data_IF_238639246433
#
_entry.id   IF_238639246433
#
_cell.length_a   1.000
_cell.length_b   1.000
_cell.length_c   1.000
_cell.angle_alpha   90.00
_cell.angle_beta   90.00
_cell.angle_gamma   90.00
#
_symmetry.space_group_name_H-M   'P 1'
#
loop_
_entity.id
_entity.type
_entity.pdbx_description
1 polymer ?
#
# COMPACT_ATOMS: atom_id res chain seq x y z
N UNK A 1 -59.69 -30.35 -42.94
CA UNK A 1 -58.08 -30.83 -43.46
C UNK A 1 -58.17 -30.03 -44.78
N UNK A 2 -57.50 -28.90 -44.61
CA UNK A 2 -57.26 -27.71 -45.67
C UNK A 2 -55.77 -27.58 -45.78
N UNK A 3 -55.38 -27.70 -46.91
CA UNK A 3 -53.96 -28.15 -47.73
C UNK A 3 -53.03 -26.97 -47.33
N UNK A 4 -52.12 -27.42 -47.24
CA UNK A 4 -50.80 -26.05 -46.76
C UNK A 4 -50.42 -25.65 -48.13
N UNK A 5 -51.28 -25.57 -49.23
CA UNK A 5 -51.04 -25.48 -50.78
C UNK A 5 -52.32 -23.75 -51.16
N UNK A 6 -52.90 -23.73 -49.98
CA UNK A 6 -53.60 -21.99 -50.14
C UNK A 6 -53.12 -21.08 -49.38
N UNK A 7 -51.98 -21.65 -48.57
CA UNK A 7 -51.57 -20.38 -47.87
C UNK A 7 -50.68 -19.50 -49.05
N UNK A 8 -50.09 -20.08 -49.82
CA UNK A 8 -49.00 -19.34 -50.56
C UNK A 8 -49.34 -18.89 -51.59
N UNK A 9 -50.42 -18.32 -51.93
CA UNK A 9 -51.34 -17.42 -53.42
C UNK A 9 -51.81 -16.13 -52.70
N UNK A 10 -51.70 -15.54 -51.53
CA UNK A 10 -51.90 -14.47 -50.87
C UNK A 10 -50.97 -13.56 -50.68
N UNK A 11 -49.80 -13.38 -51.10
CA UNK A 11 -48.65 -12.64 -50.62
C UNK A 11 -47.69 -12.16 -52.05
N UNK A 12 -48.80 -11.59 -53.01
CA UNK A 12 -48.70 -11.04 -53.86
C UNK A 12 -48.85 -9.55 -54.47
N UNK A 13 -48.58 -8.67 -54.06
CA UNK A 13 -48.92 -7.86 -54.69
C UNK A 13 -49.59 -6.36 -53.38
N UNK A 14 -48.33 -5.67 -53.02
CA UNK A 14 -48.41 -4.34 -52.19
C UNK A 14 -47.28 -3.75 -52.63
N UNK A 15 -46.69 -3.33 -53.80
CA UNK A 15 -45.53 -2.77 -53.73
C UNK A 15 -45.84 -1.01 -53.56
N UNK A 16 -45.92 -0.88 -52.01
CA UNK A 16 -45.76 0.43 -51.40
C UNK A 16 -43.65 1.00 -51.40
N UNK A 17 -43.70 1.58 -51.93
CA UNK A 17 -42.00 2.32 -52.02
C UNK A 17 -41.97 3.70 -51.19
N UNK A 18 -41.19 2.93 -50.15
CA UNK A 18 -40.63 3.33 -48.57
C UNK A 18 -39.40 4.19 -48.96
N UNK A 19 -39.19 5.32 -49.13
CA UNK A 19 -37.82 6.56 -49.44
C UNK A 19 -37.10 5.60 -48.35
N UNK A 20 -35.71 4.94 -48.34
CA UNK A 20 -35.05 4.37 -47.43
C UNK A 20 -33.74 6.20 -47.03
N UNK A 21 -34.18 6.52 -45.83
CA UNK A 21 -33.62 7.45 -45.62
C UNK A 21 -32.23 6.49 -44.66
N UNK A 22 -31.19 7.07 -44.94
CA UNK A 22 -29.62 6.65 -44.25
C UNK A 22 -29.64 6.00 -42.77
N UNK A 23 -30.40 4.78 -42.76
CA UNK A 23 -30.30 4.15 -41.51
C UNK A 23 -28.57 4.30 -40.74
N UNK A 24 -28.47 5.48 -39.99
CA UNK A 24 -27.49 5.47 -39.51
C UNK A 24 -27.07 4.04 -38.66
N UNK A 25 -26.59 2.76 -39.44
CA UNK A 25 -25.85 1.86 -38.79
C UNK A 25 -25.05 2.42 -37.35
N UNK A 26 -25.95 2.34 -36.23
CA UNK A 26 -25.34 2.04 -34.64
C UNK A 26 -24.35 1.00 -34.51
N UNK A 27 -23.64 0.66 -35.45
CA UNK A 27 -22.79 -0.54 -35.04
C UNK A 27 -22.49 0.00 -33.29
N UNK A 28 -23.25 -1.19 -32.44
CA UNK A 28 -22.96 -1.32 -31.45
C UNK A 28 -21.44 -1.37 -31.74
N UNK A 29 -20.50 -0.41 -31.47
CA UNK A 29 -18.83 -0.92 -31.06
C UNK A 29 -19.08 -2.23 -30.25
N UNK A 30 -18.26 -3.56 -30.58
CA UNK A 30 -17.72 -4.08 -29.40
C UNK A 30 -17.69 -3.76 -28.77
N UNK A 31 -17.86 -3.46 -27.42
CA UNK A 31 -17.04 -2.40 -26.05
C UNK A 31 -15.91 -3.96 -25.98
N UNK A 32 -14.90 -3.13 -26.23
CA UNK A 32 -13.35 -3.61 -25.91
C UNK A 32 -13.20 -4.20 -24.65
N UNK A 33 -12.62 -5.73 -24.29
CA UNK A 33 -13.15 -6.32 -23.04
C UNK A 33 -12.83 -5.84 -21.98
N UNK A 34 -13.11 -6.00 -20.63
CA UNK A 34 -12.38 -4.60 -19.77
C UNK A 34 -11.03 -4.96 -19.26
N UNK A 35 -10.07 -4.70 -18.84
CA UNK A 35 -8.74 -4.64 -17.92
C UNK A 35 -9.12 -5.14 -16.73
N UNK A 36 -8.81 -6.52 -16.63
CA UNK A 36 -8.87 -6.97 -15.16
C UNK A 36 -7.68 -6.43 -13.98
N UNK A 37 -7.85 -6.11 -12.97
CA UNK A 37 -6.92 -5.79 -11.90
C UNK A 37 -7.24 -6.14 -10.79
N UNK A 38 -6.24 -6.86 -10.67
CA UNK A 38 -6.16 -7.56 -8.92
C UNK A 38 -5.82 -7.41 -7.69
N UNK A 39 -7.05 -7.36 -6.49
CA UNK A 39 -6.84 -6.66 -5.74
C UNK A 39 -6.80 -8.04 -4.34
N UNK A 40 -5.24 -8.59 -4.18
CA UNK A 40 -5.38 -9.32 -2.88
C UNK A 40 -5.04 -8.63 -1.13
N UNK A 41 -6.26 -8.24 -0.45
CA UNK A 41 -6.12 -7.32 0.78
C UNK A 41 -6.99 -7.82 1.58
N UNK A 42 -6.41 -8.18 2.86
CA UNK A 42 -6.96 -8.81 4.18
C UNK A 42 -8.30 -7.92 4.45
N UNK A 43 -9.34 -8.50 3.87
CA UNK A 43 -10.63 -7.85 4.49
C UNK A 43 -11.11 -8.83 5.89
N UNK A 44 -10.31 -9.34 6.54
CA UNK A 44 -10.63 -9.95 7.52
C UNK A 44 -9.49 -10.72 7.99
N UNK A 45 -9.64 -11.30 9.62
CA UNK A 45 -7.82 -11.81 10.13
C UNK A 45 -7.56 -10.54 10.85
N UNK A 46 -6.72 -10.98 11.50
CA UNK A 46 -5.71 -9.99 12.46
C UNK A 46 -5.34 -8.62 11.45
N UNK A 47 -5.01 -8.66 9.79
CA UNK A 47 -4.73 -7.45 9.50
C UNK A 47 -5.78 -7.09 8.86
N UNK A 48 -6.75 -6.82 8.89
CA UNK A 48 -8.12 -6.10 8.19
C UNK A 48 -7.49 -4.73 8.39
N UNK A 49 -7.27 -4.27 9.85
CA UNK A 49 -7.17 -2.99 9.69
C UNK A 49 -6.19 -2.43 9.03
N UNK A 50 -5.36 -2.57 8.41
CA UNK A 50 -4.67 -2.29 7.08
C UNK A 50 -4.95 -2.90 5.58
N UNK A 51 -5.62 -3.65 5.62
CA UNK A 51 -6.36 -4.56 4.14
C UNK A 51 -7.38 -3.54 3.82
N UNK A 52 -8.56 -3.68 4.30
CA UNK A 52 -9.64 -2.90 4.25
C UNK A 52 -9.77 -1.59 4.07
N UNK A 53 -8.67 -0.38 4.04
CA UNK A 53 -8.32 0.55 3.55
C UNK A 53 -7.68 0.91 2.40
N UNK A 54 -7.06 -0.18 2.14
CA UNK A 54 -5.71 -0.25 1.31
C UNK A 54 -6.89 -0.96 -0.43
N UNK A 55 -7.65 -2.03 -0.27
CA UNK A 55 -8.73 -2.43 -1.20
C UNK A 55 -9.79 -1.06 -0.94
N UNK A 56 -10.44 -0.51 -0.66
CA UNK A 56 -10.90 0.82 -0.89
C UNK A 56 -10.29 1.20 -1.47
N UNK A 57 -9.19 2.22 -1.58
CA UNK A 57 -8.53 3.25 -2.09
C UNK A 57 -7.91 2.75 -3.68
N UNK A 58 -8.09 1.25 -3.83
CA UNK A 58 -8.31 0.80 -5.31
C UNK A 58 -9.19 0.79 -5.84
N UNK A 59 -10.23 0.64 -4.80
CA UNK A 59 -11.68 0.39 -5.45
C UNK A 59 -11.78 1.99 -5.97
N UNK A 60 -11.49 3.46 -5.29
CA UNK A 60 -11.66 4.51 -5.49
C UNK A 60 -11.00 4.58 -6.75
N UNK A 61 -9.39 4.44 -6.76
CA UNK A 61 -8.47 5.07 -8.07
C UNK A 61 -9.04 3.94 -9.33
N UNK A 62 -10.06 2.72 -9.18
CA UNK A 62 -10.07 2.18 -10.47
C UNK A 62 -11.81 3.00 -11.08
N UNK A 63 -12.15 3.31 -9.92
CA UNK A 63 -13.57 4.12 -10.21
C UNK A 63 -13.31 5.45 -10.84
N UNK A 64 -12.31 6.55 -10.38
CA UNK A 64 -11.47 7.71 -11.24
C UNK A 64 -11.09 7.36 -12.55
N UNK A 65 -10.68 6.29 -12.79
CA UNK A 65 -9.93 5.94 -14.14
C UNK A 65 -11.02 5.52 -14.73
N UNK A 66 -11.87 5.10 -14.55
CA UNK A 66 -12.94 4.86 -15.19
C UNK A 66 -14.26 5.80 -16.04
N UNK A 67 -14.49 6.86 -14.67
CA UNK A 67 -15.06 8.33 -14.68
C UNK A 67 -14.45 8.87 -15.90
N UNK A 68 -13.17 8.59 -16.16
CA UNK A 68 -12.17 9.91 -16.82
C UNK A 68 -11.90 9.36 -18.36
N UNK A 69 -12.89 7.90 -18.46
CA UNK A 69 -12.81 7.38 -20.21
C UNK A 69 -12.33 6.14 -19.67
N UNK A 70 -11.61 5.22 -18.83
CA UNK A 70 -10.83 4.27 -18.35
C UNK A 70 -9.41 4.26 -19.22
N UNK A 71 -8.91 3.05 -19.32
CA UNK A 71 -7.51 3.29 -20.34
C UNK A 71 -7.88 2.13 -21.29
N UNK A 72 -7.08 3.09 -22.48
CA UNK A 72 -6.89 2.87 -24.07
C UNK A 72 -8.54 2.60 -24.73
N UNK A 73 -9.16 3.25 -24.06
CA UNK A 73 -11.06 2.97 -24.49
C UNK A 73 -11.56 1.89 -23.59
N UNK A 74 -11.24 1.20 -22.51
CA UNK A 74 -11.23 -0.09 -21.82
C UNK A 74 -11.98 0.31 -20.29
N UNK A 75 -12.78 -0.32 -19.74
CA UNK A 75 -12.78 -0.14 -18.69
C UNK A 75 -11.86 -0.79 -17.60
N UNK A 76 -11.66 -0.43 -16.72
CA UNK A 76 -11.18 -0.97 -15.49
C UNK A 76 -12.16 -2.24 -14.67
N UNK A 77 -12.10 -3.55 -14.61
CA UNK A 77 -13.03 -4.54 -14.21
C UNK A 77 -12.08 -4.60 -12.62
N UNK A 78 -12.01 -4.63 -11.45
CA UNK A 78 -11.66 -4.89 -10.08
C UNK A 78 -11.90 -6.68 -9.74
N UNK A 79 -11.23 -7.61 -9.26
CA UNK A 79 -10.79 -8.69 -8.42
C UNK A 79 -10.32 -8.20 -7.58
N UNK A 80 -11.11 -8.36 -6.62
CA UNK A 80 -10.68 -8.45 -5.00
C UNK A 80 -11.22 -9.84 -4.09
N UNK A 81 -10.01 -9.75 -3.70
CA UNK A 81 -9.99 -11.38 -2.68
C UNK A 81 -9.54 -11.12 -1.41
N UNK A 82 -9.58 -11.43 -0.62
CA UNK A 82 -9.63 -11.36 1.01
C UNK A 82 -9.11 -12.91 1.13
N UNK A 83 -7.43 -13.06 1.69
CA UNK A 83 -6.38 -13.86 1.72
C UNK A 83 -6.87 -14.41 3.32
N UNK A 84 -7.37 -13.56 4.49
CA UNK A 84 -7.83 -13.65 5.75
C UNK A 84 -6.54 -13.88 6.64
N UNK A 85 -5.23 -13.02 6.25
CA UNK A 85 -4.50 -12.88 7.10
C UNK A 85 -3.59 -14.00 6.64
N UNK A 86 -4.00 -15.25 5.75
CA UNK A 86 -3.33 -16.67 5.87
C UNK A 86 -2.47 -16.76 4.47
N UNK A 87 -1.41 -17.00 4.57
CA UNK A 87 -0.02 -17.51 4.14
C UNK A 87 -0.83 -18.29 2.74
N UNK A 88 -0.95 -19.87 2.71
CA UNK A 88 -1.48 -20.18 2.04
C UNK A 88 -2.76 -19.98 1.12
N UNK A 89 -3.67 -18.61 1.45
CA UNK A 89 -5.00 -18.20 0.83
C UNK A 89 -4.40 -17.51 -0.25
N UNK A 90 -3.22 -16.69 0.22
CA UNK A 90 -2.62 -15.51 -0.46
C UNK A 90 -1.98 -16.26 -1.50
N UNK A 91 -1.44 -17.14 -1.29
CA UNK A 91 -0.87 -18.10 -2.77
C UNK A 91 -1.83 -18.26 -3.98
N UNK A 92 -2.88 -19.33 -2.98
CA UNK A 92 -4.05 -19.52 -3.90
C UNK A 92 -4.82 -18.57 -4.77
N UNK A 93 -5.07 -17.75 -4.14
CA UNK A 93 -5.47 -16.19 -4.82
C UNK A 93 -4.13 -15.78 -5.65
N UNK A 94 -3.10 -15.55 -5.60
CA UNK A 94 -2.51 -14.95 -6.37
C UNK A 94 -2.34 -15.97 -7.66
N UNK A 95 -2.64 -17.21 -7.60
CA UNK A 95 -2.17 -18.65 -8.62
C UNK A 95 -3.41 -18.39 -9.72
N UNK A 96 -4.98 -18.22 -9.13
CA UNK A 96 -6.28 -17.71 -9.74
C UNK A 96 -5.87 -16.54 -10.57
N UNK A 97 -5.70 -15.59 -9.73
CA UNK A 97 -5.72 -14.06 -10.56
C UNK A 97 -4.91 -14.23 -11.53
N UNK A 98 -3.65 -14.90 -11.76
CA UNK A 98 -2.40 -14.74 -12.62
C UNK A 98 -2.90 -15.89 -13.82
N UNK A 99 -3.38 -16.75 -13.59
CA UNK A 99 -3.35 -18.49 -14.34
C UNK A 99 -4.81 -18.05 -15.26
N UNK A 100 -5.65 -17.78 -13.86
CA UNK A 100 -7.74 -18.06 -14.56
C UNK A 100 -8.29 -17.12 -14.59
N UNK A 101 -8.35 -16.14 -14.11
CA UNK A 101 -8.61 -14.58 -14.35
C UNK A 101 -7.26 -13.68 -15.22
N UNK A 102 -6.44 -13.78 -15.46
CA UNK A 102 -5.54 -13.52 -16.19
C UNK A 102 -5.49 -12.13 -15.99
N UNK A 103 -5.03 -11.27 -14.67
CA UNK A 103 -5.20 -10.14 -14.22
C UNK A 103 -4.06 -9.36 -15.24
N UNK A 104 -4.47 -8.35 -15.83
CA UNK A 104 -2.86 -7.45 -16.03
C UNK A 104 -1.89 -6.92 -14.92
N UNK A 105 -2.48 -6.61 -13.82
CA UNK A 105 -1.89 -6.21 -12.54
C UNK A 105 -2.38 -6.53 -11.67
N UNK A 106 -1.70 -6.75 -10.18
CA UNK A 106 -2.07 -7.10 -9.44
C UNK A 106 -1.40 -5.93 -8.16
N UNK A 107 -2.71 -5.84 -7.31
CA UNK A 107 -1.72 -5.02 -6.01
C UNK A 107 -2.19 -5.49 -4.84
N UNK A 108 -0.94 -5.44 -3.82
CA UNK A 108 -2.10 -6.47 -2.16
C UNK A 108 -0.59 -6.64 -2.14
N UNK A 109 -0.93 -7.77 -0.51
CA UNK A 109 -0.28 -8.17 0.08
C UNK A 109 0.48 -7.03 1.21
N UNK A 110 0.53 -7.33 2.60
CA UNK A 110 0.04 -6.96 3.65
C UNK A 110 1.45 -7.29 4.21
N UNK A 111 2.28 -8.47 4.79
CA UNK A 111 3.19 -8.36 5.13
C UNK A 111 4.45 -8.84 3.98
N UNK A 112 5.84 -8.73 4.21
CA UNK A 112 7.11 -9.24 3.66
C UNK A 112 6.65 -10.89 3.49
N UNK A 113 6.09 -11.33 4.56
CA UNK A 113 5.99 -13.11 4.14
C UNK A 113 4.68 -13.53 2.82
N UNK A 114 3.58 -12.14 3.03
CA UNK A 114 2.67 -12.27 2.10
C UNK A 114 3.45 -11.49 0.81
N UNK A 115 3.72 -11.21 0.85
CA UNK A 115 4.72 -10.55 -0.38
C UNK A 115 5.29 -11.27 -1.03
N UNK A 116 6.51 -12.43 -0.51
CA UNK A 116 7.06 -13.42 -0.90
C UNK A 116 6.35 -14.29 -1.25
N UNK A 117 5.01 -14.67 -1.13
CA UNK A 117 4.51 -16.28 -1.66
C UNK A 117 3.47 -15.39 -2.96
N UNK A 118 2.91 -14.22 -2.92
CA UNK A 118 2.67 -13.62 -4.45
C UNK A 118 3.63 -13.12 -5.21
N UNK A 119 4.62 -12.33 -4.96
CA UNK A 119 5.76 -12.69 -6.09
C UNK A 119 6.37 -13.21 -6.84
N UNK A 120 6.91 -14.73 -6.54
CA UNK A 120 7.27 -15.30 -6.86
C UNK A 120 6.49 -16.18 -8.65
N UNK A 121 4.88 -15.97 -8.01
CA UNK A 121 3.74 -16.37 -8.49
C UNK A 121 3.51 -15.85 -9.79
N UNK A 122 3.18 -14.45 -9.37
CA UNK A 122 3.26 -12.91 -10.40
C UNK A 122 4.58 -13.18 -11.47
N UNK A 123 5.62 -13.19 -11.17
CA UNK A 123 6.37 -13.27 -11.74
C UNK A 123 6.89 -14.42 -12.94
N UNK A 124 6.31 -15.50 -12.37
CA UNK A 124 6.38 -17.20 -13.14
C UNK A 124 5.18 -16.65 -14.18
N UNK A 125 4.01 -16.00 -13.71
CA UNK A 125 2.96 -16.14 -14.67
C UNK A 125 2.88 -14.90 -15.45
N UNK A 126 3.70 -13.62 -15.37
CA UNK A 126 4.34 -12.57 -16.19
C UNK A 126 3.10 -11.77 -15.90
N UNK A 127 2.70 -11.52 -14.68
CA UNK A 127 1.58 -10.79 -14.83
C UNK A 127 2.28 -9.78 -13.45
N UNK A 128 2.44 -8.31 -13.58
CA UNK A 128 2.84 -7.42 -12.91
C UNK A 128 2.27 -7.14 -11.70
N UNK A 129 3.19 -6.71 -10.68
CA UNK A 129 3.15 -7.25 -9.14
C UNK A 129 3.23 -5.53 -8.53
N UNK A 130 1.72 -4.83 -7.54
CA UNK A 130 2.34 -3.53 -6.82
C UNK A 130 2.12 -4.12 -5.58
N UNK A 131 3.19 -3.93 -5.09
CA UNK A 131 3.19 -4.02 -3.40
C UNK A 131 3.18 -2.76 -2.94
N UNK A 132 2.42 -2.60 -1.87
CA UNK A 132 2.02 -1.30 -1.75
C UNK A 132 2.60 -1.09 -0.09
N UNK A 133 2.71 -1.84 0.93
CA UNK A 133 2.98 -1.10 2.12
C UNK A 133 4.41 -1.35 2.33
N UNK A 134 4.74 0.13 3.15
CA UNK A 134 6.04 -0.53 3.69
C UNK A 134 6.76 -1.24 4.16
N UNK A 135 8.25 -1.72 4.05
CA UNK A 135 8.90 -2.60 4.69
C UNK A 135 10.42 -3.00 4.54
N UNK A 136 11.04 -3.44 4.81
CA UNK A 136 12.52 -3.46 5.50
C UNK A 136 13.17 -3.36 3.85
N UNK A 137 12.86 -3.06 3.16
CA UNK A 137 13.68 -2.80 1.31
C UNK A 137 14.26 -4.35 0.91
N UNK A 138 14.94 -4.35 -0.26
CA UNK A 138 15.96 -5.21 -0.63
C UNK A 138 15.04 -5.99 -1.57
N UNK A 139 13.90 -5.77 -2.08
CA UNK A 139 13.23 -6.65 -3.21
C UNK A 139 14.18 -5.87 -4.15
N UNK A 140 14.38 -7.15 -4.83
CA UNK A 140 15.06 -6.79 -6.81
C UNK A 140 14.58 -7.64 -7.44
N UNK A 141 13.24 -7.16 -8.17
CA UNK A 141 12.59 -7.90 -9.29
C UNK A 141 12.12 -7.35 -10.05
N UNK A 142 12.05 -7.07 -11.08
CA UNK A 142 11.63 -6.51 -12.50
C UNK A 142 10.08 -6.60 -13.00
N UNK A 143 9.82 -7.81 -12.04
CA UNK A 143 8.42 -7.66 -11.72
C UNK A 143 7.56 -7.05 -11.08
N UNK A 144 7.85 -6.63 -10.13
CA UNK A 144 7.37 -5.74 -8.81
C UNK A 144 8.32 -4.65 -8.59
N UNK A 145 6.87 -3.57 -8.44
CA UNK A 145 7.07 -2.28 -8.11
C UNK A 145 6.54 -2.11 -6.44
N UNK A 146 7.36 -1.72 -5.70
CA UNK A 146 7.04 -1.36 -4.70
C UNK A 146 6.89 0.86 -4.12
N UNK A 147 5.66 1.03 -3.87
CA UNK A 147 5.13 2.21 -3.56
C UNK A 147 4.84 2.17 -1.92
N UNK A 148 5.30 1.60 -1.37
CA UNK A 148 6.35 1.88 0.22
C UNK A 148 7.30 2.45 0.46
N UNK A 149 7.33 2.65 1.65
CA UNK A 149 9.10 3.44 1.69
C UNK A 149 9.57 2.14 2.34
N UNK A 150 11.21 2.80 2.08
CA UNK A 150 12.05 1.20 2.59
C UNK A 150 12.67 2.20 4.39
N UNK A 151 13.40 1.54 4.87
CA UNK A 151 13.88 2.36 5.86
C UNK A 151 14.82 3.50 5.70
N UNK A 152 15.62 3.52 4.86
CA UNK A 152 16.32 4.77 4.47
C UNK A 152 15.65 5.65 3.86
N UNK A 153 14.38 5.44 3.81
CA UNK A 153 13.48 6.67 3.22
C UNK A 153 12.60 7.15 4.42
N UNK A 154 12.35 6.42 5.35
CA UNK A 154 12.09 7.02 6.56
C UNK A 154 12.88 6.72 8.15
N UNK A 155 13.52 5.67 8.33
CA UNK A 155 14.43 6.02 9.61
C UNK A 155 15.30 6.80 9.60
N UNK A 156 16.31 6.53 8.70
CA UNK A 156 17.37 7.29 8.39
C UNK A 156 17.30 9.01 8.69
N UNK A 157 15.52 9.55 8.66
CA UNK A 157 15.78 10.90 9.07
C UNK A 157 14.82 10.73 10.59
N UNK A 158 14.12 10.04 10.13
CA UNK A 158 13.25 9.76 11.91
C UNK A 158 13.92 9.59 12.86
N UNK A 159 15.08 8.46 13.09
CA UNK A 159 15.89 7.80 14.28
C UNK A 159 16.45 9.37 14.82
N UNK A 160 17.34 10.06 14.09
CA UNK A 160 18.26 10.80 14.79
C UNK A 160 17.36 11.89 14.99
N UNK A 161 16.27 12.49 14.35
CA UNK A 161 15.68 13.62 15.22
C UNK A 161 14.89 13.15 16.48
N UNK A 162 14.42 11.91 16.28
CA UNK A 162 13.92 11.41 17.62
C UNK A 162 14.77 11.33 18.58
N UNK A 163 16.49 10.73 18.63
CA UNK A 163 17.04 10.90 19.89
C UNK A 163 17.34 12.58 19.78
N UNK A 164 17.27 13.28 19.02
CA UNK A 164 17.53 14.94 19.62
C UNK A 164 16.30 15.61 20.45
N UNK A 165 15.55 14.98 19.91
CA UNK A 165 13.65 15.63 20.86
C UNK A 165 13.79 14.78 22.30
N UNK A 166 14.33 13.35 21.99
CA UNK A 166 13.67 12.44 23.37
C UNK A 166 14.63 11.76 24.06
N UNK A 167 16.04 12.33 23.38
CA UNK A 167 16.70 11.48 24.50
C UNK A 167 17.71 10.46 23.26
N UNK A 168 19.35 9.52 24.41
CA UNK A 168 20.14 8.99 23.42
C UNK A 168 19.73 7.59 23.83
N UNK A 169 18.97 6.98 25.19
CA UNK A 169 18.81 5.37 25.47
C UNK A 169 17.22 4.90 24.88
N UNK A 170 17.14 3.90 23.65
CA UNK A 170 16.33 3.50 22.93
C UNK A 170 15.59 2.23 23.61
N UNK A 171 14.63 1.79 24.29
CA UNK A 171 14.16 0.44 24.24
C UNK A 171 13.23 -0.11 22.97
N UNK A 172 13.97 -1.35 22.65
CA UNK A 172 12.86 -1.58 21.08
C UNK A 172 11.60 -2.59 21.61
N UNK A 173 10.27 -2.49 21.07
CA UNK A 173 9.52 -3.40 20.83
C UNK A 173 8.93 -3.94 19.79
N UNK A 174 9.10 -4.81 19.09
CA UNK A 174 8.55 -5.30 17.37
C UNK A 174 8.53 -6.54 17.73
N UNK A 175 7.40 -6.48 16.35
CA UNK A 175 6.90 -7.67 15.41
C UNK A 175 8.07 -8.98 15.20
N UNK A 176 8.19 -10.40 15.84
CA UNK A 176 9.04 -11.26 15.63
C UNK A 176 8.79 -11.65 14.59
N UNK A 177 9.15 -11.05 12.93
CA UNK A 177 9.54 -11.55 11.60
C UNK A 177 10.20 -10.64 10.97
N UNK A 178 10.34 -11.04 9.89
CA UNK A 178 11.87 -10.20 9.06
C UNK A 178 11.63 -8.93 9.09
N UNK A 179 10.20 -8.03 8.85
CA UNK A 179 10.15 -6.73 9.09
C UNK A 179 10.69 -6.09 10.94
N UNK A 180 10.58 -6.68 11.79
CA UNK A 180 10.76 -6.51 13.20
C UNK A 180 12.10 -6.67 13.34
N UNK A 181 13.16 -7.11 13.23
CA UNK A 181 14.03 -7.81 13.24
C UNK A 181 15.19 -6.63 12.09
N UNK A 182 14.25 -6.61 11.16
CA UNK A 182 15.66 -5.36 10.29
C UNK A 182 15.69 -4.19 10.21
N UNK A 183 14.07 -3.96 11.19
CA UNK A 183 13.67 -2.39 11.38
C UNK A 183 14.56 -2.28 12.91
N UNK A 184 14.86 -3.46 13.88
CA UNK A 184 15.19 -3.17 14.91
C UNK A 184 16.90 -3.00 14.91
N UNK A 185 17.45 -3.48 13.41
CA UNK A 185 18.85 -3.63 13.34
C UNK A 185 19.11 -2.24 12.73
N UNK A 186 18.30 -1.70 12.43
CA UNK A 186 18.19 -0.20 11.63
C UNK A 186 18.41 0.22 12.86
N UNK A 187 17.40 0.64 13.70
CA UNK A 187 17.32 1.53 14.34
C UNK A 187 18.43 1.48 15.82
N UNK A 188 19.08 0.13 15.90
CA UNK A 188 20.42 0.28 16.73
C UNK A 188 21.75 0.75 15.87
N UNK A 189 21.73 0.89 14.49
CA UNK A 189 22.78 1.31 13.47
C UNK A 189 22.90 2.52 13.96
N UNK A 190 21.17 3.40 13.28
CA UNK A 190 21.36 4.69 13.07
C UNK A 190 21.09 5.51 14.42
N UNK A 191 21.11 4.63 16.21
CA UNK A 191 21.33 5.30 16.96
C UNK A 191 22.93 5.55 17.32
N UNK A 192 23.50 4.32 16.99
CA UNK A 192 24.52 4.56 17.58
C UNK A 192 25.33 5.12 16.46
N UNK A 193 25.20 6.09 15.20
CA UNK A 193 25.99 6.42 14.13
C UNK A 193 25.54 8.22 14.82
N UNK A 194 24.51 8.04 15.74
CA UNK A 194 23.95 9.72 16.37
C UNK A 194 23.91 10.05 17.68
N UNK A 195 25.15 9.18 18.13
CA UNK A 195 25.40 9.05 19.93
C UNK A 195 24.28 8.65 20.86
N UNK A 196 23.56 7.86 20.24
CA UNK A 196 22.46 7.34 20.72
C UNK A 196 22.61 5.35 21.44
N UNK A 197 21.54 4.90 21.92
CA UNK A 197 22.04 3.60 21.94
C UNK A 197 20.83 3.09 22.32
N UNK A 198 20.12 1.65 21.98
CA UNK A 198 19.47 0.78 21.98
C UNK A 198 19.77 -0.25 23.58
N UNK A 199 19.27 0.06 24.40
CA UNK A 199 19.53 -0.82 25.72
C UNK A 199 18.65 -1.56 25.77
N UNK A 200 17.79 -2.20 25.23
CA UNK A 200 17.04 -3.46 24.83
C UNK A 200 16.20 -3.73 23.75
N UNK A 201 16.32 -4.78 23.28
CA UNK A 201 14.93 -5.27 21.89
C UNK A 201 14.58 -6.31 22.83
N UNK A 202 12.87 -6.45 22.56
CA UNK A 202 12.13 -7.58 22.71
C UNK A 202 11.30 -7.67 21.39
N UNK A 203 10.79 -9.23 20.78
CA UNK A 203 10.06 -9.43 19.73
C UNK A 203 8.98 -10.32 20.46
N UNK A 204 8.17 -9.71 19.62
CA UNK A 204 6.44 -10.55 20.03
C UNK A 204 5.79 -10.98 18.49
N UNK A 205 5.38 -12.02 19.19
CA UNK A 205 4.46 -12.74 17.77
C UNK A 205 3.13 -12.06 17.62
N UNK A 206 2.28 -12.24 16.45
CA UNK A 206 1.58 -11.42 15.85
C UNK A 206 -0.14 -11.38 16.59
N UNK A 207 0.26 -12.65 17.47
CA UNK A 207 -1.32 -12.53 18.30
C UNK A 207 -1.00 -12.73 19.99
N UNK A 208 0.03 -11.95 20.41
CA UNK A 208 0.31 -11.55 21.70
C UNK A 208 -0.42 -10.12 22.22
N UNK A 209 -0.91 -10.41 23.34
CA UNK A 209 -1.82 -9.28 23.64
C UNK A 209 -1.62 -8.74 25.32
N UNK A 210 -0.56 -9.42 25.90
CA UNK A 210 -0.42 -9.33 27.46
C UNK A 210 1.05 -8.52 27.44
N UNK A 211 1.03 -7.49 27.82
CA UNK A 211 2.49 -6.95 27.32
C UNK A 211 3.13 -6.03 29.14
N UNK A 212 2.01 -6.81 29.98
CA UNK A 212 2.44 -6.19 31.67
C UNK A 212 4.17 -6.59 31.80
N UNK A 213 4.49 -7.94 32.06
CA UNK A 213 6.00 -8.03 31.99
C UNK A 213 6.98 -6.90 31.44
N UNK A 214 6.87 -6.63 30.06
CA UNK A 214 7.37 -6.07 29.21
C UNK A 214 7.62 -4.41 29.48
N UNK A 215 6.00 -3.87 29.69
CA UNK A 215 6.30 -2.62 30.66
C UNK A 215 6.81 -2.32 31.52
N UNK A 216 6.44 -3.42 33.17
CA UNK A 216 7.44 -3.57 34.03
C UNK A 216 9.21 -3.21 33.50
N UNK A 217 9.56 -3.94 33.11
CA UNK A 217 10.95 -3.98 32.58
C UNK A 217 11.40 -2.99 32.27
N UNK A 218 10.33 -2.15 31.23
CA UNK A 218 10.51 -1.07 30.59
C UNK A 218 10.70 0.38 31.60
N UNK A 219 10.18 -0.09 32.22
CA UNK A 219 10.17 0.94 33.75
C UNK A 219 11.62 0.83 34.33
N UNK A 220 11.88 -0.95 34.72
CA UNK A 220 13.06 -0.83 35.39
C UNK A 220 14.51 -0.35 34.76
N UNK A 221 14.02 -0.50 32.82
CA UNK A 221 15.17 -0.13 32.35
C UNK A 221 15.61 1.57 32.43
N UNK A 222 14.39 2.36 32.29
CA UNK A 222 14.21 3.44 32.39
C UNK A 222 14.69 4.07 30.87
N UNK A 223 14.44 3.56 29.98
CA UNK A 223 14.97 4.39 28.62
C UNK A 223 14.22 5.45 28.50
N UNK A 224 15.47 6.42 27.64
CA UNK A 224 14.34 7.92 26.99
C UNK A 224 13.02 7.99 26.29
N UNK A 225 13.35 6.78 25.72
CA UNK A 225 12.12 6.66 24.91
C UNK A 225 11.72 4.89 24.30
N UNK A 226 10.36 4.83 24.16
CA UNK A 226 10.07 3.28 23.36
C UNK A 226 10.35 3.48 21.87
N UNK A 227 10.70 2.61 21.00
CA UNK A 227 10.33 2.64 19.78
C UNK A 227 9.58 1.42 19.80
N UNK A 228 8.51 1.28 18.72
CA UNK A 228 7.61 -0.05 19.00
C UNK A 228 7.65 0.22 16.91
N UNK A 229 8.33 -1.12 16.99
CA UNK A 229 7.84 -1.78 15.33
C UNK A 229 6.88 -3.11 15.56
N UNK A 230 5.57 -2.89 16.13
CA UNK A 230 4.53 -3.70 16.31
C UNK A 230 3.50 -3.46 15.64
N UNK A 231 3.58 -4.99 15.16
CA UNK A 231 1.93 -4.67 14.21
C UNK A 231 0.60 -5.47 14.27
N UNK A 232 0.14 -5.23 14.01
CA UNK A 232 -1.33 -5.75 14.13
C UNK A 232 -2.24 -5.77 15.40
N UNK A 233 -2.61 -6.42 15.97
CA UNK A 233 -3.76 -6.40 17.18
C UNK A 233 -2.61 -6.48 18.59
N UNK A 234 -0.98 -6.79 18.75
CA UNK A 234 -0.47 -6.24 19.64
C UNK A 234 0.04 -4.65 19.75
N UNK A 235 -0.20 -4.51 18.60
CA UNK A 235 -0.04 -2.90 18.56
C UNK A 235 -0.95 -1.86 19.97
N UNK A 236 -2.16 -2.38 19.15
CA UNK A 236 -3.39 -1.41 19.95
C UNK A 236 -3.21 -1.88 20.96
N UNK A 237 -3.01 -3.48 21.79
CA UNK A 237 -3.13 -4.13 23.18
C UNK A 237 -2.03 -3.64 23.95
N UNK A 238 -0.57 -3.02 23.19
CA UNK A 238 0.36 -2.28 23.75
C UNK A 238 0.31 -1.01 24.20
N UNK A 239 -0.29 -0.02 23.03
CA UNK A 239 -0.10 1.11 23.41
C UNK A 239 -1.18 1.53 24.70
N UNK A 240 -2.47 0.67 24.73
CA UNK A 240 -3.60 0.72 25.99
C UNK A 240 -3.00 0.25 27.78
N UNK A 241 -2.12 -0.79 27.22
CA UNK A 241 -1.64 -1.16 28.69
C UNK A 241 -0.63 -0.20 29.15
N UNK A 242 0.35 0.67 28.03
CA UNK A 242 1.05 1.33 28.25
C UNK A 242 0.48 2.81 29.24
N UNK A 243 -0.80 3.21 28.62
CA UNK A 243 -2.09 4.25 28.65
C UNK A 243 -1.94 3.86 29.91
N UNK A 244 -2.72 2.27 31.00
CA UNK A 244 -3.18 2.24 31.68
C UNK A 244 -2.35 2.43 32.80
N UNK A 245 -0.68 1.72 32.47
CA UNK A 245 -0.21 2.29 33.57
C UNK A 245 0.48 3.82 33.62
N UNK A 246 -0.07 4.66 33.32
CA UNK A 246 0.32 6.37 33.04
C UNK A 246 1.81 6.47 32.85
N UNK A 247 2.33 5.87 31.68
CA UNK A 247 3.54 6.49 31.38
C UNK A 247 3.52 7.11 29.67
N UNK A 248 2.33 7.38 29.53
CA UNK A 248 1.89 8.35 27.97
C UNK A 248 2.82 9.78 28.56
N UNK A 249 2.76 9.84 29.86
CA UNK A 249 3.45 11.28 30.09
C UNK A 249 4.57 11.50 30.30
N UNK A 250 5.53 10.45 30.51
CA UNK A 250 6.47 10.02 31.06
C UNK A 250 7.46 9.59 30.48
N UNK A 251 7.64 8.75 29.44
CA UNK A 251 7.99 8.21 28.56
C UNK A 251 7.41 7.81 26.93
N UNK A 252 8.12 8.86 25.59
CA UNK A 252 7.47 9.29 24.62
C UNK A 252 8.02 7.54 24.04
N UNK A 253 6.44 7.21 22.68
CA UNK A 253 6.76 6.16 22.37
C UNK A 253 7.11 6.94 20.97
N UNK A 254 7.86 6.41 19.98
CA UNK A 254 8.09 6.63 18.71
C UNK A 254 7.98 5.65 17.89
N UNK A 255 7.38 5.18 17.12
CA UNK A 255 6.61 4.47 16.15
C UNK A 255 6.67 3.89 14.85
N UNK A 256 7.34 3.49 14.28
CA UNK A 256 7.56 2.51 12.74
C UNK A 256 6.39 2.25 12.08
N UNK A 257 5.00 2.07 12.69
CA UNK A 257 4.17 1.22 12.30
C UNK A 257 2.53 2.13 12.97
N UNK A 258 2.52 2.80 13.87
CA UNK A 258 1.16 3.45 14.14
C UNK A 258 1.20 4.77 12.78
N UNK A 259 -0.05 4.93 12.56
CA UNK A 259 -0.88 5.56 11.16
C UNK A 259 -1.29 4.27 10.05
N UNK A 260 -0.04 3.36 9.97
CA UNK A 260 -0.63 2.83 8.70
C UNK A 260 -2.00 1.16 8.54
N UNK A 261 -2.51 1.69 9.78
CA UNK A 261 -3.58 1.67 10.32
C UNK A 261 -4.68 2.66 10.89
N UNK A 262 -5.61 2.04 11.43
CA UNK A 262 -6.75 3.11 11.94
C UNK A 262 -6.49 3.37 13.69
N UNK A 263 -5.29 3.01 13.94
CA UNK A 263 -4.46 3.01 15.64
C UNK A 263 -4.65 4.01 16.11
N UNK A 264 -4.76 5.38 15.29
CA UNK A 264 -5.39 6.52 15.98
C UNK A 264 -6.78 6.75 16.47
N UNK A 265 -7.57 5.97 16.07
CA UNK A 265 -8.88 6.15 16.02
C UNK A 265 -9.38 4.67 17.09
N UNK A 266 -9.15 3.80 16.99
CA UNK A 266 -9.07 2.39 17.74
C UNK A 266 -8.99 2.75 19.00
N UNK A 267 -7.60 3.66 19.27
CA UNK A 267 -7.27 4.01 20.61
C UNK A 267 -8.04 5.50 21.40
N UNK A 268 -8.90 5.90 22.20
CA UNK A 268 -8.62 7.05 22.45
C UNK A 268 -7.72 8.05 22.64
N UNK A 269 -8.17 9.47 22.79
CA UNK A 269 -6.90 10.49 22.87
C UNK A 269 -5.95 10.02 24.09
N UNK A 270 -6.65 9.68 25.75
CA UNK A 270 -5.87 9.24 26.39
C UNK A 270 -5.07 8.28 26.04
N UNK A 271 -5.31 7.14 25.67
CA UNK A 271 -4.56 6.35 25.09
C UNK A 271 -3.02 6.45 23.76
N UNK A 272 -3.94 6.62 23.00
CA UNK A 272 -3.09 7.69 21.57
C UNK A 272 -1.71 8.91 21.55
N UNK A 273 -2.57 9.99 21.99
CA UNK A 273 -2.08 11.09 21.87
C UNK A 273 -0.27 11.06 22.17
N UNK A 274 0.09 11.75 21.84
CA UNK A 274 1.86 12.04 21.96
C UNK A 274 2.60 10.85 21.49
N UNK A 275 1.94 9.87 20.95
CA UNK A 275 2.50 9.00 19.64
C UNK A 275 3.58 9.56 18.73
N UNK A 276 4.84 9.82 18.55
CA UNK A 276 4.84 10.36 17.47
C UNK A 276 5.51 9.04 16.83
N UNK A 277 4.91 9.21 15.26
CA UNK A 277 5.12 8.25 14.00
C UNK A 277 5.69 9.32 12.91
N UNK A 278 6.52 7.85 11.78
CA UNK A 278 6.96 8.86 10.80
C UNK A 278 6.35 7.74 9.35
N UNK A 279 5.83 8.38 8.18
CA UNK A 279 5.18 7.66 7.24
C UNK A 279 5.35 8.44 5.64
N UNK A 280 5.15 8.32 4.85
CA UNK A 280 5.52 8.49 3.54
C UNK A 280 3.90 9.93 3.57
N UNK A 281 2.68 9.40 3.91
CA UNK A 281 1.53 10.21 4.59
C UNK A 281 0.78 10.06 5.33
N UNK A 282 0.10 11.14 5.35
CA UNK A 282 -1.16 11.44 6.58
C UNK A 282 -2.25 12.52 6.30
N UNK A 283 -2.84 12.19 6.34
CA UNK A 283 -4.67 12.66 6.25
C UNK A 283 -4.60 14.00 6.11
N UNK A 284 -3.48 15.06 7.15
CA UNK A 284 -3.89 16.19 7.54
C UNK A 284 -2.48 16.94 6.72
N UNK A 285 -2.29 16.26 5.29
CA UNK A 285 -0.86 17.11 4.30
C UNK A 285 -1.95 18.07 3.89
N UNK A 286 -1.31 19.33 4.06
CA UNK A 286 -2.22 20.57 3.55
C UNK A 286 -1.81 20.58 2.31
N UNK A 287 -1.96 19.61 0.74
CA UNK A 287 -2.22 20.12 -0.34
C UNK A 287 -3.45 19.98 -1.26
N UNK A 288 -3.74 20.63 -2.46
CA UNK A 288 -4.54 20.93 -3.18
C UNK A 288 -4.98 19.34 -3.47
N UNK A 289 -4.60 18.64 -3.78
CA UNK A 289 -4.63 17.25 -4.40
C UNK A 289 -4.51 16.09 -3.27
N UNK A 290 -4.13 16.30 -2.09
CA UNK A 290 -4.61 15.37 -1.05
C UNK A 290 -6.02 16.21 -0.38
N UNK A 291 -6.65 17.41 -0.46
CA UNK A 291 -8.27 17.82 -0.50
C UNK A 291 -8.65 17.16 -1.22
N UNK A 292 -8.39 17.11 -2.40
CA UNK A 292 -9.40 16.79 -3.38
C UNK A 292 -9.34 14.80 -3.09
N UNK A 293 -8.50 14.62 -3.23
CA UNK A 293 -8.15 13.28 -2.76
C UNK A 293 -9.45 12.58 -1.97
N UNK A 294 -9.02 13.22 -0.47
CA UNK A 294 -9.88 13.30 0.87
C UNK A 294 -11.35 13.76 0.01
N UNK A 295 -11.97 14.64 -0.36
CA UNK A 295 -12.97 14.90 -0.71
C UNK A 295 -13.88 13.85 -1.55
N UNK A 296 -13.50 13.39 -2.60
CA UNK A 296 -13.81 11.70 -3.51
C UNK A 296 -13.97 10.66 -2.29
N UNK A 297 -12.89 10.26 -1.70
CA UNK A 297 -12.97 9.16 -0.81
C UNK A 297 -14.27 9.74 1.02
N UNK A 298 -14.45 10.84 1.15
CA UNK A 298 -15.65 10.58 1.98
C UNK A 298 -16.91 11.10 1.10
N UNK A 299 -17.09 11.34 -0.20
CA UNK A 299 -18.15 11.28 -0.92
C UNK A 299 -18.60 10.18 -1.19
N UNK A 300 -17.67 9.17 -1.49
CA UNK A 300 -18.00 7.91 -1.66
C UNK A 300 -18.02 6.80 -0.02
N UNK A 301 -17.42 7.02 0.69
CA UNK A 301 -17.13 5.72 1.92
C UNK A 301 -18.25 6.57 3.48
N UNK A 302 -18.68 7.78 3.06
CA UNK A 302 -18.98 9.00 4.07
C UNK A 302 -18.00 9.22 5.12
N UNK A 303 -18.11 10.51 5.95
CA UNK A 303 -17.24 11.45 6.77
C UNK A 303 -17.12 10.70 7.83
N UNK A 304 -17.96 9.36 8.31
CA UNK A 304 -17.68 8.74 9.21
C UNK A 304 -16.70 7.06 8.89
N UNK A 305 -15.91 7.44 8.00
CA UNK A 305 -15.49 6.26 7.52
C UNK A 305 -14.37 6.11 7.89
N UNK A 306 -13.32 5.17 8.09
CA UNK A 306 -11.85 5.11 8.84
C UNK A 306 -10.68 6.34 8.19
N UNK A 307 -9.95 6.71 8.59
CA UNK A 307 -9.09 7.90 8.31
C UNK A 307 -8.29 6.81 6.77
N UNK A 308 -7.90 7.68 5.85
CA UNK A 308 -7.43 7.07 4.71
C UNK A 308 -5.85 7.25 5.35
N UNK A 309 -4.94 5.97 5.33
CA UNK A 309 -3.62 5.48 5.70
C UNK A 309 -2.63 5.51 5.07
N UNK A 310 -1.70 5.47 4.85
CA UNK A 310 -0.52 5.18 4.27
C UNK A 310 -0.18 4.53 3.26
N UNK A 311 -1.10 3.05 3.73
CA UNK A 311 -1.00 1.99 2.95
C UNK A 311 -1.94 1.94 1.74
N UNK A 312 -3.61 2.57 2.52
CA UNK A 312 -4.27 3.35 1.45
C UNK A 312 -3.70 4.40 0.39
N UNK A 313 -2.96 5.36 0.71
CA UNK A 313 -2.85 6.20 -0.26
C UNK A 313 -1.32 5.70 -1.26
N UNK A 314 -0.45 5.01 -0.41
CA UNK A 314 -0.05 4.22 -1.50
C UNK A 314 -0.32 2.99 -2.45
N UNK A 315 -1.32 2.15 -2.30
CA UNK A 315 -2.40 2.18 -3.14
C UNK A 315 -3.14 2.35 -4.26
N UNK A 316 -3.66 3.43 -3.68
CA UNK A 316 -4.48 4.68 -4.39
C UNK A 316 -3.09 5.10 -5.50
N UNK A 317 -2.33 5.60 -4.83
CA UNK A 317 -0.87 5.89 -6.15
C UNK A 317 -0.25 5.10 -6.70
N UNK A 318 0.07 3.73 -6.18
CA UNK A 318 0.25 2.67 -7.07
C UNK A 318 -0.43 2.53 -8.54
N UNK A 319 -2.14 2.69 -8.32
CA UNK A 319 -2.74 2.36 -9.19
C UNK A 319 -2.45 3.40 -10.43
N UNK A 320 -3.13 4.68 -9.67
CA UNK A 320 -2.79 5.70 -10.72
C UNK A 320 -0.87 5.47 -11.42
N UNK A 321 -0.39 5.20 -10.58
CA UNK A 321 1.42 5.16 -11.35
C UNK A 321 1.35 4.25 -12.60
N UNK A 322 0.24 2.91 -12.10
CA UNK A 322 0.25 1.82 -13.25
C UNK A 322 -0.64 2.55 -14.49
N UNK A 323 -1.51 2.97 -14.26
CA UNK A 323 -2.95 3.63 -15.49
C UNK A 323 -1.49 4.14 -15.89
N UNK A 324 -0.94 5.14 -15.68
CA UNK A 324 -0.14 6.24 -16.14
C UNK A 324 0.64 5.70 -17.25
N UNK A 325 1.30 5.04 -16.87
CA UNK A 325 2.47 3.76 -17.19
C UNK A 325 1.52 2.68 -18.71
N UNK A 326 0.17 2.57 -18.27
CA UNK A 326 -0.49 1.97 -19.79
C UNK A 326 -0.44 2.84 -20.69
N UNK A 327 -1.46 3.93 -20.33
CA UNK A 327 -1.59 5.28 -21.12
C UNK A 327 -0.36 5.73 -22.11
N UNK A 328 0.79 5.95 -21.25
CA UNK A 328 2.43 5.85 -21.64
C UNK A 328 2.52 4.94 -22.72
N UNK A 329 2.66 3.58 -22.75
CA UNK A 329 2.74 2.53 -23.10
C UNK A 329 2.24 2.61 -24.50
N UNK A 330 0.75 3.13 -24.37
CA UNK A 330 -0.19 2.72 -25.15
C UNK A 330 -0.72 1.09 -25.12
N UNK A 331 -0.32 0.48 -24.36
CA UNK A 331 -0.60 -1.27 -24.40
C UNK A 331 -0.69 -1.35 -23.05
N UNK A 332 -1.14 -2.81 -22.85
CA UNK A 332 -1.96 -3.22 -21.28
C UNK A 332 -0.84 -4.38 -21.25
N UNK A 333 0.19 -4.70 -22.02
CA UNK A 333 1.59 -5.73 -22.58
C UNK A 333 2.39 -5.37 -21.17
N UNK A 334 2.68 -6.28 -20.52
CA UNK A 334 3.53 -6.56 -18.83
C UNK A 334 5.02 -5.67 -19.92
N UNK A 335 5.69 -5.66 -20.70
CA UNK A 335 6.80 -5.89 -20.95
C UNK A 335 7.25 -4.09 -21.18
N UNK A 336 6.08 -3.91 -22.30
CA UNK A 336 5.71 -2.45 -22.04
C UNK A 336 5.76 -1.23 -21.42
N UNK A 337 4.86 -1.66 -20.34
CA UNK A 337 4.34 -1.00 -19.39
C UNK A 337 5.63 -1.33 -18.26
N UNK A 338 5.74 -1.98 -17.80
CA UNK A 338 7.38 -2.03 -17.30
C UNK A 338 8.90 -1.11 -17.91
N UNK A 339 8.82 -1.00 -19.40
CA UNK A 339 9.72 -0.27 -20.06
C UNK A 339 9.17 1.25 -19.53
N UNK A 340 7.33 1.71 -19.90
CA UNK A 340 7.44 2.85 -18.96
C UNK A 340 7.40 3.37 -18.20
N UNK A 341 7.06 2.74 -17.31
CA UNK A 341 7.54 2.78 -15.91
C UNK A 341 8.83 2.95 -15.39
N UNK A 342 10.25 1.87 -15.91
CA UNK A 342 11.24 2.44 -15.94
C UNK A 342 12.16 4.08 -16.93
N UNK A 343 10.96 4.52 -17.73
CA UNK A 343 11.49 5.63 -17.97
C UNK A 343 11.14 6.98 -16.88
N UNK A 344 11.19 6.63 -15.85
CA UNK A 344 10.29 7.55 -14.59
C UNK A 344 9.77 8.47 -14.07
N UNK A 345 8.24 7.55 -14.47
CA UNK A 345 6.75 7.84 -14.42
C UNK A 345 7.05 8.27 -13.15
N UNK A 346 6.25 9.29 -13.04
CA UNK A 346 5.62 9.96 -11.62
C UNK A 346 4.03 10.52 -11.62
N UNK A 347 3.62 10.69 -10.14
CA UNK A 347 2.62 11.43 -10.47
C UNK A 347 2.92 12.11 -9.14
N UNK A 348 1.40 13.05 -8.91
CA UNK A 348 1.75 14.23 -7.95
C UNK A 348 0.19 13.51 -7.54
N UNK A 349 0.66 13.21 -6.61
CA UNK A 349 -0.60 12.49 -5.81
C UNK A 349 -0.53 12.90 -4.29
N UNK A 350 -1.85 12.52 -3.61
CA UNK A 350 -1.68 12.59 -2.12
C UNK A 350 -0.95 12.83 -1.04
N UNK A 351 0.17 12.43 -1.42
CA UNK A 351 1.35 12.04 -0.39
C UNK A 351 2.71 13.16 -1.23
N UNK A 352 2.10 13.45 -2.29
CA UNK A 352 3.28 14.78 -2.65
C UNK A 352 3.45 14.30 -4.24
N UNK A 353 4.74 14.46 -4.85
CA UNK A 353 5.58 13.67 -6.10
C UNK A 353 5.55 12.54 -5.49
N UNK A 354 5.62 11.51 -6.30
CA UNK A 354 5.70 9.67 -6.29
C UNK A 354 6.56 10.01 -7.60
N UNK A 355 7.34 9.26 -7.41
CA UNK A 355 8.41 8.67 -8.85
C UNK A 355 9.07 7.74 -8.52
N UNK A 356 8.80 6.90 -9.72
CA UNK A 356 9.44 5.62 -9.81
C UNK A 356 11.26 5.85 -9.76
N UNK A 357 11.64 4.93 -9.03
CA UNK A 357 13.27 4.46 -9.54
C UNK A 357 13.75 3.34 -10.70
N UNK A 358 13.91 3.46 -11.84
CA UNK A 358 14.13 2.76 -12.23
C UNK A 358 15.24 1.37 -12.16
N UNK A 359 15.87 1.80 -11.40
CA UNK A 359 16.97 0.93 -11.21
C UNK A 359 16.27 -0.29 -9.99
N UNK A 360 15.30 0.30 -8.91
CA UNK A 360 15.21 -0.59 -8.11
C UNK A 360 13.80 -0.72 -8.24
N UNK A 361 12.95 -0.30 -9.24
CA UNK A 361 11.41 -0.21 -8.89
C UNK A 361 10.81 0.37 -7.32
N UNK A 362 11.45 0.74 -6.74
CA UNK A 362 11.05 1.46 -5.54
C UNK A 362 10.18 2.68 -6.02
N UNK A 363 9.85 3.44 -5.21
CA UNK A 363 8.96 4.78 -5.07
C UNK A 363 10.32 5.80 -4.42
N UNK A 364 10.73 7.02 -5.20
CA UNK A 364 11.06 8.40 -4.27
C UNK A 364 9.44 9.03 -3.54
N UNK A 365 9.43 9.06 -2.60
CA UNK A 365 8.74 9.88 -1.56
C UNK A 365 9.02 10.79 -0.51
N UNK A 366 8.20 12.07 -0.46
CA UNK A 366 8.68 12.84 1.07
C UNK A 366 8.40 11.53 2.36
N UNK A 367 9.27 11.77 3.24
CA UNK A 367 8.75 11.36 4.47
C UNK A 367 8.61 12.36 6.00
N UNK A 368 7.92 11.88 6.66
CA UNK A 368 7.11 13.04 7.65
C UNK A 368 7.04 11.99 8.54
N UNK A 369 7.53 13.30 10.10
CA UNK A 369 7.07 12.86 11.71
C UNK A 369 6.01 13.51 11.82
N UNK A 370 5.32 12.48 12.46
CA UNK A 370 4.03 13.63 13.30
C UNK A 370 3.85 12.92 14.60
N UNK A 371 2.99 13.76 15.30
CA UNK A 371 2.98 13.78 16.63
C UNK A 371 1.11 13.02 16.69
N UNK A 372 0.64 12.39 17.43
CA UNK A 372 -0.64 12.06 17.55
C UNK A 372 -1.85 12.81 18.52
N UNK A 373 -2.52 13.68 18.02
CA UNK A 373 -3.23 14.46 18.61
C UNK A 373 -4.86 13.87 18.39
N UNK A 374 -5.40 14.51 19.70
CA UNK A 374 -7.26 13.89 19.40
C UNK A 374 -7.75 13.08 18.36
N UNK A 375 -7.00 11.78 18.09
CA UNK A 375 -7.30 10.78 17.38
C UNK A 375 -6.97 11.75 15.58
N UNK A 376 -5.95 12.25 15.61
CA UNK A 376 -5.65 12.83 14.39
C UNK A 376 -3.92 12.87 14.50
N UNK A 377 -3.38 13.83 13.22
CA UNK A 377 -1.61 14.14 13.32
C UNK A 377 -1.43 15.04 13.07
N UNK A 378 -0.72 15.59 13.92
CA UNK A 378 0.08 17.14 13.45
C UNK A 378 1.20 16.49 13.19
N UNK A 379 2.04 17.29 11.87
CA UNK A 379 2.93 16.89 11.39
C UNK A 379 4.17 18.00 11.70
N UNK A 380 5.00 17.68 12.49
CA UNK A 380 6.48 17.88 13.00
C UNK A 380 7.40 18.49 12.14
N UNK A 381 7.38 17.48 11.14
CA UNK A 381 8.82 17.68 10.46
C UNK A 381 8.65 17.09 8.90
N UNK A 382 9.14 17.58 7.53
CA UNK A 382 9.13 16.68 6.48
C UNK A 382 10.68 16.69 5.90
N UNK A 383 10.73 15.62 5.36
CA UNK A 383 12.15 15.48 4.38
C UNK A 383 11.30 15.21 2.99
N UNK A 384 11.70 16.00 2.10
CA UNK A 384 11.94 16.11 0.38
C UNK A 384 12.39 14.89 -0.32
N UNK A 385 11.55 14.17 -1.27
CA UNK A 385 12.24 13.02 -2.13
C UNK A 385 13.19 12.33 -1.63
N UNK A 386 12.68 11.26 -0.51
CA UNK A 386 13.37 10.37 0.02
C UNK A 386 13.38 9.10 -1.36
N UNK A 387 14.27 8.94 -1.55
CA UNK A 387 14.78 7.29 -2.22
C UNK A 387 15.69 6.07 -1.78
N UNK A 388 15.17 5.51 -2.35
CA UNK A 388 15.68 3.61 -1.35
C UNK A 388 17.02 3.40 -1.53
N UNK A 389 17.96 4.33 -1.15
CA UNK A 389 19.15 4.26 -1.01
C UNK A 389 19.78 2.61 -0.51
N UNK A 390 18.94 2.25 0.73
CA UNK A 390 19.16 1.03 1.06
C UNK A 390 19.08 -0.35 -0.02
N UNK A 391 17.61 -0.48 -1.33
CA UNK A 391 17.86 -1.19 -2.10
C UNK A 391 18.56 -0.53 -3.43
N UNK A 392 18.71 0.46 -3.67
CA UNK A 392 19.83 0.37 -4.72
C UNK A 392 21.52 0.26 -4.09
N UNK A 393 21.90 0.07 -2.70
CA UNK A 393 23.44 -0.61 -2.58
C UNK A 393 23.29 -2.09 -3.13
N UNK A 394 22.18 -2.83 -3.28
CA UNK A 394 22.14 -4.01 -3.27
C UNK A 394 21.38 -4.25 -4.44
N UNK A 395 20.65 -3.55 -5.44
CA UNK A 395 19.72 -4.03 -6.38
C UNK A 395 20.06 -2.76 -7.70
N UNK A 396 20.07 -3.05 -8.66
CA UNK A 396 20.29 -2.57 -10.04
C UNK A 396 20.05 -3.32 -10.90
N UNK A 397 18.34 -3.72 -11.84
CA UNK A 397 17.55 -3.78 -12.42
C UNK A 397 17.73 -3.44 -14.31
N UNK A 398 18.46 -1.79 -14.18
CA UNK A 398 18.96 -1.76 -15.21
C UNK A 398 20.42 -2.89 -15.92
N UNK A 399 21.15 -3.25 -14.90
CA UNK A 399 22.20 -3.99 -15.00
C UNK A 399 22.10 -5.49 -15.14
N UNK A 400 21.21 -5.89 -13.99
CA UNK A 400 20.51 -7.17 -13.63
C UNK A 400 19.52 -7.55 -14.28
N UNK A 401 18.42 -7.24 -15.20
CA UNK A 401 16.91 -7.23 -15.45
C UNK A 401 16.18 -8.74 -14.91
N UNK A 402 17.45 -9.41 -14.90
CA UNK A 402 16.80 -11.02 -14.44
C UNK A 402 16.94 -11.35 -13.10
N UNK A 403 17.42 -10.69 -12.11
CA UNK A 403 17.01 -10.08 -11.06
C UNK A 403 15.66 -10.73 -10.25
N UNK A 404 15.54 -11.68 -9.21
CA UNK A 404 14.29 -12.17 -8.46
C UNK A 404 15.18 -12.14 -7.17
N UNK A 405 15.79 -11.20 -6.64
CA UNK A 405 16.06 -11.52 -4.91
C UNK A 405 15.34 -10.58 -4.00
N UNK A 406 15.21 -11.10 -2.52
CA UNK A 406 14.89 -10.30 -1.85
C UNK A 406 16.60 -10.36 -0.98
N UNK A 407 17.00 -9.13 -1.18
CA UNK A 407 17.96 -8.86 -0.31
C UNK A 407 17.52 -8.60 1.07
N UNK A 408 18.78 -9.22 2.09
CA UNK A 408 18.25 -8.85 3.17
C UNK A 408 19.59 -7.71 3.60
N UNK A 409 19.03 -6.79 3.88
CA UNK A 409 20.01 -5.28 4.17
C UNK A 409 20.28 -5.35 5.49
N UNK A 410 21.58 -5.54 5.64
CA UNK A 410 22.42 -5.34 6.96
C UNK A 410 22.27 -3.50 7.10
N UNK A 411 22.34 -3.59 8.22
CA UNK A 411 22.36 -2.03 8.02
C UNK A 411 24.01 -1.66 8.59
#
# INVERSE_FOLDING_TARGET
MTSRREFLKKAALSSAVLAVGPALLNSKAFAADDILVGGIHDLSGGLDLYGKPMADALILAAEEINESGGLLGRQIRLITQDPQSNMQQYTQIAQKMALADRVAVVHGGMTSASREVIRPVMRRAKTLYFYNTQYEGGVCDRNTFCTGATPAQNLASAVPESISRFGKSIYIVAADYNYGQIISDWVKKLAAENGGQVVAVEFFPLDVSDFGPTIQKIQSVGPDMVFSALVGGPHVSFYRQWAAAGLNSKMPIVSSTFSHGQEQKVLSPAEGDGIVTFASYFETIDSPVNKAFLERWHKKFGDNYPVVTEFASNTYQGMHLWAKAVTAANSIDRQKVIEALEAGISIDGPSGLVTIDPQTHHVKVDARMAETKNQTFEILKQWDQQASVDTQAVCNLERDPDSNEQFVITP
#
